data_IF_474163662027
#
_entry.id   IF_474163662027
#
_cell.length_a   1.000
_cell.length_b   1.000
_cell.length_c   1.000
_cell.angle_alpha   90.00
_cell.angle_beta   90.00
_cell.angle_gamma   90.00
#
_symmetry.space_group_name_H-M   'P 1'
#
loop_
_entity.id
_entity.type
_entity.pdbx_description
1 polymer ?
#
# COMPACT_ATOMS: atom_id res chain seq x y z
N UNK A 1 14.35 4.35 32.45
CA UNK A 1 13.76 3.18 32.95
C UNK A 1 12.60 2.78 31.34
N UNK A 2 13.09 1.90 30.23
CA UNK A 2 12.38 1.83 28.83
C UNK A 2 11.57 2.94 28.43
N UNK A 3 12.08 3.24 27.34
CA UNK A 3 11.33 3.68 26.32
C UNK A 3 10.17 2.16 26.09
N UNK A 4 8.37 3.00 25.97
CA UNK A 4 8.10 2.24 25.32
C UNK A 4 7.69 2.23 23.96
N UNK A 5 7.96 1.47 22.81
CA UNK A 5 7.94 1.80 21.40
C UNK A 5 6.11 0.50 21.45
N UNK A 6 5.50 1.03 21.69
CA UNK A 6 3.66 0.48 21.04
C UNK A 6 4.14 0.17 19.77
N UNK A 7 4.37 -1.20 18.85
CA UNK A 7 3.99 -1.76 18.25
C UNK A 7 2.73 -2.90 18.13
N UNK A 8 2.00 -1.54 18.10
CA UNK A 8 0.23 -1.85 17.40
C UNK A 8 0.39 -1.78 16.17
N UNK A 9 0.90 -3.09 15.24
CA UNK A 9 0.89 -3.19 13.87
C UNK A 9 -0.40 -4.44 13.72
N UNK A 10 -1.15 -4.25 14.40
CA UNK A 10 -2.73 -4.77 13.60
C UNK A 10 -3.53 -4.03 12.80
N UNK A 11 -2.70 -4.23 11.45
CA UNK A 11 -3.57 -4.03 10.36
C UNK A 11 -4.86 -4.44 10.06
N UNK A 12 -5.67 -3.98 11.28
CA UNK A 12 -7.13 -4.68 10.45
C UNK A 12 -7.61 -4.24 9.10
N UNK A 13 -7.25 -5.70 8.23
CA UNK A 13 -7.31 -5.53 6.54
C UNK A 13 -9.03 -5.26 6.85
N UNK A 14 -9.36 -3.71 6.78
CA UNK A 14 -10.96 -3.55 6.59
C UNK A 14 -10.95 -4.17 4.91
N UNK A 15 -11.97 -5.26 4.84
CA UNK A 15 -12.43 -5.93 3.35
C UNK A 15 -12.84 -4.58 2.57
N UNK A 16 -11.59 -4.22 1.82
CA UNK A 16 -11.94 -3.14 0.82
C UNK A 16 -12.74 -3.73 0.23
N UNK A 17 -14.52 -3.60 0.02
CA UNK A 17 -14.80 -3.70 -1.28
C UNK A 17 -14.82 -3.51 -2.44
N UNK A 18 -13.92 -2.51 -2.76
CA UNK A 18 -12.91 -2.12 -4.48
C UNK A 18 -11.88 -3.21 -4.34
N UNK A 19 -11.97 -3.71 -5.26
CA UNK A 19 -11.04 -5.56 -5.68
C UNK A 19 -9.39 -4.06 -6.12
N UNK A 20 -9.38 -2.98 -6.74
CA UNK A 20 -8.15 -2.10 -6.82
C UNK A 20 -7.56 -1.84 -5.73
N UNK A 21 -7.98 -1.34 -4.50
CA UNK A 21 -8.33 -0.80 -3.23
C UNK A 21 -7.07 -2.20 -2.68
N UNK A 22 -7.56 -3.43 -2.79
CA UNK A 22 -6.99 -4.80 -2.18
C UNK A 22 -5.62 -5.10 -2.79
N UNK A 23 -5.73 -5.25 -3.94
CA UNK A 23 -4.62 -5.30 -5.28
C UNK A 23 -3.50 -4.48 -4.78
N UNK A 24 -3.88 -2.92 -4.43
CA UNK A 24 -2.64 -1.84 -4.51
C UNK A 24 -2.29 -2.11 -2.91
N UNK A 25 -3.16 -2.74 -1.92
CA UNK A 25 -2.47 -2.82 -0.65
C UNK A 25 -1.77 -4.32 -0.64
N UNK A 26 -2.00 -5.21 -1.07
CA UNK A 26 -1.14 -6.30 -1.54
C UNK A 26 0.05 -6.22 -2.12
N UNK A 27 0.24 -5.36 -3.51
CA UNK A 27 1.62 -4.81 -3.72
C UNK A 27 2.33 -4.25 -2.66
N UNK A 28 1.98 -3.94 -1.52
CA UNK A 28 2.89 -3.11 -0.22
C UNK A 28 2.98 -4.23 0.89
N UNK A 29 2.04 -5.34 0.65
CA UNK A 29 2.28 -6.34 1.91
C UNK A 29 3.95 -6.71 1.80
N UNK A 30 4.61 -6.84 1.25
CA UNK A 30 6.41 -6.84 1.65
C UNK A 30 7.33 -5.61 1.48
N UNK A 31 7.16 -4.38 1.67
CA UNK A 31 7.38 -3.42 2.12
C UNK A 31 7.56 -3.00 2.96
N UNK A 32 8.69 -2.91 3.35
CA UNK A 32 9.28 -2.84 4.85
C UNK A 32 9.38 -0.90 5.01
N UNK A 33 8.67 -0.06 4.15
CA UNK A 33 9.15 1.20 4.50
C UNK A 33 7.73 1.48 4.96
N UNK A 34 8.21 3.32 5.81
CA UNK A 34 7.12 3.80 6.58
C UNK A 34 6.52 4.50 5.39
N UNK A 35 6.92 4.60 4.75
CA UNK A 35 6.08 5.48 3.28
C UNK A 35 4.93 4.16 3.09
N UNK A 36 4.89 3.26 3.23
CA UNK A 36 4.04 1.84 2.65
C UNK A 36 2.87 1.96 3.65
N UNK A 37 3.57 1.88 4.65
CA UNK A 37 2.16 2.00 5.71
C UNK A 37 1.20 3.37 5.74
N UNK A 38 1.93 3.83 5.36
CA UNK A 38 1.44 5.32 5.44
C UNK A 38 0.30 5.13 4.51
N UNK A 39 0.92 4.54 2.74
CA UNK A 39 0.02 4.59 1.87
C UNK A 39 -1.45 3.02 1.78
N UNK A 40 -1.05 2.17 2.87
CA UNK A 40 -2.15 1.54 3.61
C UNK A 40 -2.81 1.74 3.79
N UNK A 41 -2.80 2.77 4.83
CA UNK A 41 -3.60 3.51 5.90
C UNK A 41 -4.33 4.63 4.95
N UNK A 42 -3.88 4.99 3.83
CA UNK A 42 -4.67 6.11 3.10
C UNK A 42 -5.53 4.99 2.05
N UNK A 43 -5.21 4.00 1.82
CA UNK A 43 -5.91 3.11 0.76
C UNK A 43 -6.80 2.63 1.73
N UNK A 44 -7.00 2.12 2.90
CA UNK A 44 -7.73 2.00 4.72
C UNK A 44 -9.02 3.04 3.88
N UNK A 45 -8.50 4.10 4.43
CA UNK A 45 -9.47 5.48 4.29
C UNK A 45 -10.70 5.89 3.00
N UNK A 46 -10.98 4.78 2.22
CA UNK A 46 -11.54 4.84 0.94
C UNK A 46 -11.41 6.11 0.70
N UNK A 47 -10.43 6.10 -0.74
CA UNK A 47 -9.98 6.95 -1.34
C UNK A 47 -10.92 7.44 -2.76
N UNK A 48 -11.30 8.43 -3.34
CA UNK A 48 -11.91 8.66 -4.41
C UNK A 48 -10.96 8.54 -5.18
N UNK A 49 -12.09 8.39 -6.63
CA UNK A 49 -11.35 7.85 -7.89
C UNK A 49 -9.30 8.54 -8.06
N UNK A 50 -9.95 9.59 -7.81
CA UNK A 50 -8.89 10.64 -8.64
C UNK A 50 -7.42 10.16 -7.70
N UNK A 51 -7.86 10.37 -5.86
CA UNK A 51 -7.21 9.87 -4.93
C UNK A 51 -6.60 8.45 -5.00
N UNK A 52 -7.22 7.76 -5.48
CA UNK A 52 -6.91 6.27 -6.12
C UNK A 52 -5.77 6.36 -7.39
N UNK A 53 -6.05 7.30 -8.11
CA UNK A 53 -5.15 6.94 -8.84
C UNK A 53 -3.71 8.03 -8.44
N UNK A 54 -3.59 9.15 -7.61
CA UNK A 54 -2.32 9.41 -7.35
C UNK A 54 -1.85 8.29 -6.02
N UNK A 55 -2.53 7.34 -5.45
CA UNK A 55 -2.30 6.31 -4.50
C UNK A 55 -1.58 5.28 -5.61
N UNK A 56 -1.86 4.91 -6.48
CA UNK A 56 -1.34 4.02 -7.17
C UNK A 56 -0.46 4.34 -8.09
N UNK A 57 -0.18 6.13 -8.11
CA UNK A 57 1.49 6.18 -8.56
C UNK A 57 2.10 6.36 -8.17
N UNK A 58 1.70 6.68 -6.39
CA UNK A 58 2.95 6.22 -5.48
C UNK A 58 3.20 4.96 -5.04
N UNK A 59 2.35 4.10 -4.99
CA UNK A 59 2.68 2.60 -5.00
C UNK A 59 3.44 1.82 -5.70
N UNK A 60 3.56 2.52 -7.13
CA UNK A 60 4.29 1.86 -8.25
C UNK A 60 5.44 2.55 -8.05
N UNK A 61 5.67 3.67 -7.68
CA UNK A 61 7.26 4.33 -7.60
C UNK A 61 7.86 3.73 -6.42
N UNK A 62 7.20 3.82 -5.32
CA UNK A 62 7.62 3.34 -4.32
C UNK A 62 8.07 1.22 -4.10
N UNK A 63 6.96 0.40 -5.10
CA UNK A 63 7.63 -0.82 -5.23
C UNK A 63 8.78 -0.74 -6.12
N UNK A 64 8.81 0.16 -7.53
CA UNK A 64 9.95 0.24 -8.29
C UNK A 64 11.39 0.64 -7.64
N UNK A 65 11.40 1.44 -6.91
CA UNK A 65 12.84 1.92 -6.11
C UNK A 65 12.84 0.89 -4.73
N UNK A 66 11.70 -0.23 -4.69
CA UNK A 66 12.30 -1.34 -3.68
C UNK A 66 12.40 -2.46 -4.17
N UNK A 67 11.71 -2.72 -5.20
CA UNK A 67 11.42 -4.48 -5.81
C UNK A 67 12.31 -4.04 -7.16
N UNK A 68 12.06 -2.99 -8.06
CA UNK A 68 12.62 -2.85 -9.33
C UNK A 68 10.93 -2.74 -9.95
N UNK A 69 10.93 -1.88 -11.32
CA UNK A 69 10.17 -1.75 -12.22
C UNK A 69 9.30 -2.47 -12.68
N UNK A 70 9.73 -4.03 -12.80
CA UNK A 70 9.42 -4.58 -13.79
C UNK A 70 8.25 -5.55 -12.79
N UNK A 71 9.29 -5.70 -11.56
CA UNK A 71 7.88 -6.38 -10.18
C UNK A 71 6.52 -5.01 -9.56
N UNK A 72 7.24 -4.13 -10.13
CA UNK A 72 6.35 -3.18 -9.58
C UNK A 72 4.90 -3.16 -10.81
N UNK A 73 5.04 -2.93 -12.19
CA UNK A 73 4.22 -3.65 -13.15
C UNK A 73 3.53 -4.79 -13.25
N UNK A 74 4.04 -5.24 -12.82
CA UNK A 74 3.73 -6.84 -12.67
C UNK A 74 2.13 -7.36 -11.44
N UNK A 75 3.09 -6.36 -10.17
CA UNK A 75 2.29 -6.22 -9.56
C UNK A 75 0.76 -5.49 -9.65
N UNK A 76 1.11 -4.30 -10.40
CA UNK A 76 0.24 -3.45 -10.82
C UNK A 76 -0.74 -4.04 -12.10
N UNK A 77 -0.18 -4.72 -13.14
CA UNK A 77 -0.91 -5.54 -14.18
C UNK A 77 -1.91 -6.04 -13.19
N UNK A 78 -1.78 -6.99 -12.42
CA UNK A 78 -3.08 -7.74 -11.55
C UNK A 78 -4.21 -6.53 -11.26
N UNK A 79 -4.23 -5.75 -11.27
CA UNK A 79 -5.12 -4.26 -10.69
C UNK A 79 -5.64 -4.13 -12.01
N UNK A 80 -5.60 -4.18 -13.01
CA UNK A 80 -6.21 -3.84 -14.28
C UNK A 80 -8.11 -4.41 -14.41
#
# INVERSE_FOLDING_TARGET
MMDVFESHDTIVIQTHADPRIAALVGALTDCIHPRAARLKARLAADPDDEQLGQLRAEVLNLVAMSFGLAEAERRLQAVQ
#
